data_IF_243204283737
#
_entry.id   IF_243204283737
#
_cell.length_a   1.000
_cell.length_b   1.000
_cell.length_c   1.000
_cell.angle_alpha   90.00
_cell.angle_beta   90.00
_cell.angle_gamma   90.00
#
_symmetry.space_group_name_H-M   'P 1'
#
loop_
_entity.id
_entity.type
_entity.pdbx_description
1 polymer ?
#
# COMPACT_ATOMS: atom_id res chain seq x y z
N UNK A 1 -20.26 -20.64 2.49
CA UNK A 1 -19.17 -20.11 2.96
C UNK A 1 -19.34 -18.78 3.93
N UNK A 2 -19.18 -18.70 5.42
CA UNK A 2 -19.82 -16.95 6.26
C UNK A 2 -18.50 -16.35 6.26
N UNK A 3 -18.94 -15.32 5.75
CA UNK A 3 -17.33 -13.85 6.26
C UNK A 3 -16.57 -14.31 7.41
N UNK A 4 -16.83 -14.92 8.25
CA UNK A 4 -16.15 -15.57 9.62
C UNK A 4 -15.17 -16.77 9.07
N UNK A 5 -16.13 -17.54 8.28
CA UNK A 5 -14.30 -18.53 8.02
C UNK A 5 -13.96 -18.09 6.65
N UNK A 6 -14.15 -17.00 6.05
CA UNK A 6 -12.98 -16.70 4.90
C UNK A 6 -12.04 -16.01 5.56
N UNK A 7 -12.26 -14.96 6.74
CA UNK A 7 -11.51 -13.70 7.22
C UNK A 7 -10.14 -14.99 8.34
N UNK A 8 -11.69 -16.45 9.27
CA UNK A 8 -9.96 -16.68 9.48
C UNK A 8 -9.14 -17.59 8.92
N UNK A 9 -9.76 -17.89 7.42
CA UNK A 9 -8.70 -18.86 6.50
C UNK A 9 -7.45 -17.63 5.69
N UNK A 10 -7.94 -16.34 5.78
CA UNK A 10 -6.83 -15.43 5.37
C UNK A 10 -5.92 -15.06 6.50
N UNK A 11 -5.64 -15.05 7.85
CA UNK A 11 -5.18 -14.91 8.84
C UNK A 11 -4.37 -15.83 9.13
N UNK A 12 -4.64 -17.56 8.40
CA UNK A 12 -3.92 -18.53 8.66
C UNK A 12 -2.81 -18.57 7.79
N UNK A 13 -3.73 -18.37 6.57
CA UNK A 13 -2.25 -18.45 5.31
C UNK A 13 -1.90 -17.43 5.13
N UNK A 14 -1.76 -15.92 5.94
CA UNK A 14 -0.84 -14.47 6.00
C UNK A 14 -0.06 -14.89 7.45
N UNK A 15 -0.14 -15.94 7.94
CA UNK A 15 0.37 -16.15 9.24
C UNK A 15 1.44 -17.46 8.52
N UNK A 16 1.18 -18.50 8.05
CA UNK A 16 1.80 -19.15 6.97
C UNK A 16 2.96 -18.67 6.66
N UNK A 17 3.09 -17.82 5.45
CA UNK A 17 3.55 -17.29 4.75
C UNK A 17 4.44 -16.90 5.00
N UNK A 18 4.43 -16.01 6.68
CA UNK A 18 5.19 -15.02 7.25
C UNK A 18 6.35 -15.27 8.42
N UNK A 19 5.35 -16.22 8.94
CA UNK A 19 5.92 -16.47 10.25
C UNK A 19 5.17 -16.18 11.49
N UNK A 20 4.78 -15.11 11.25
CA UNK A 20 3.99 -13.97 12.50
C UNK A 20 2.76 -14.58 12.96
N UNK A 21 2.96 -14.09 14.25
CA UNK A 21 1.69 -14.30 15.37
C UNK A 21 0.65 -13.53 15.09
N UNK A 22 -0.50 -14.89 15.72
CA UNK A 22 -1.87 -14.51 14.63
C UNK A 22 -2.39 -13.38 15.01
N UNK A 23 -2.40 -12.62 15.98
CA UNK A 23 -2.57 -11.74 16.59
C UNK A 23 -2.21 -10.19 15.08
N UNK A 24 -0.92 -10.62 15.77
CA UNK A 24 -0.19 -9.74 14.49
C UNK A 24 -0.76 -9.42 12.65
N UNK A 25 -0.71 -11.05 12.46
CA UNK A 25 -1.23 -11.42 11.11
C UNK A 25 -2.64 -10.11 11.02
N UNK A 26 -3.67 -10.83 12.64
CA UNK A 26 -5.33 -10.16 11.96
C UNK A 26 -5.01 -8.51 11.81
N UNK A 27 -4.18 -8.30 12.48
CA UNK A 27 -4.42 -6.44 12.49
C UNK A 27 -3.56 -5.80 11.53
N UNK A 28 -2.91 -6.91 10.98
CA UNK A 28 -1.95 -6.12 9.60
C UNK A 28 -3.08 -6.23 8.28
N UNK A 29 -3.42 -7.41 8.68
CA UNK A 29 -5.07 -7.60 7.55
C UNK A 29 -6.25 -6.77 7.70
N UNK A 30 -6.48 -6.82 9.04
CA UNK A 30 -7.33 -5.37 9.47
C UNK A 30 -6.80 -3.74 9.16
N UNK A 31 -5.62 -3.19 8.83
CA UNK A 31 -5.13 -2.36 8.17
C UNK A 31 -5.17 -1.77 7.04
N UNK A 32 -4.57 -3.37 6.57
CA UNK A 32 -5.01 -2.60 5.02
C UNK A 32 -6.31 -2.81 4.49
N UNK A 33 -7.09 -3.83 5.09
CA UNK A 33 -8.80 -3.50 4.65
C UNK A 33 -9.32 -2.33 5.23
N UNK A 34 -8.73 -1.98 6.37
CA UNK A 34 -9.44 -0.47 6.97
C UNK A 34 -9.03 0.69 6.19
N UNK A 35 -7.98 1.11 5.38
CA UNK A 35 -7.01 1.98 4.21
C UNK A 35 -7.51 1.59 3.14
N UNK A 36 -8.00 0.47 2.69
CA UNK A 36 -8.94 0.07 1.21
C UNK A 36 -10.11 0.25 1.16
N UNK A 37 -10.27 0.27 2.50
CA UNK A 37 -12.34 1.17 2.65
C UNK A 37 -12.27 2.63 2.87
N UNK A 38 -11.20 3.17 3.25
CA UNK A 38 -11.42 4.54 3.18
C UNK A 38 -10.75 5.49 2.11
N UNK A 39 -10.17 4.45 1.09
CA UNK A 39 -9.88 4.94 0.00
C UNK A 39 -10.14 4.29 -1.32
N UNK A 40 -11.36 4.04 -1.56
CA UNK A 40 -12.05 3.41 -2.68
C UNK A 40 -11.49 3.40 -3.94
N UNK A 41 -10.72 4.14 -4.37
CA UNK A 41 -10.22 4.57 -5.93
C UNK A 41 -8.65 3.98 -5.43
N UNK A 42 -7.92 3.46 -4.35
CA UNK A 42 -6.94 2.94 -4.15
C UNK A 42 -6.81 1.63 -4.34
N UNK A 43 -5.95 1.12 -4.92
CA UNK A 43 -5.39 -0.12 -5.72
C UNK A 43 -4.22 -0.50 -6.12
N UNK A 44 -3.57 -1.46 -6.78
CA UNK A 44 -2.64 -2.09 -6.88
C UNK A 44 -1.34 -1.16 -7.72
N UNK A 45 -2.05 -0.04 -8.67
CA UNK A 45 -1.34 0.51 -9.38
C UNK A 45 -1.33 2.02 -9.33
N UNK A 46 -2.26 2.48 -7.97
CA UNK A 46 -2.33 3.63 -6.96
C UNK A 46 -3.63 4.27 -7.15
N UNK A 47 -3.58 5.32 -6.65
CA UNK A 47 -5.50 5.89 -6.95
C UNK A 47 -5.61 5.61 -8.66
N UNK A 48 -6.77 5.66 -8.58
CA UNK A 48 -7.63 5.52 -10.02
C UNK A 48 -7.31 4.30 -11.28
N UNK A 49 -6.89 4.35 -12.44
CA UNK A 49 -7.05 3.43 -13.22
C UNK A 49 -6.23 4.07 -14.29
N UNK A 50 -5.22 3.53 -14.91
CA UNK A 50 -4.37 3.55 -15.91
C UNK A 50 -5.09 4.17 -17.33
N UNK A 51 -5.12 5.39 -18.00
CA UNK A 51 -5.17 6.12 -18.95
C UNK A 51 -6.54 5.78 -19.18
N UNK A 52 -7.22 7.07 -17.97
CA UNK A 52 -9.14 6.59 -18.23
C UNK A 52 -10.11 7.27 -18.84
N UNK A 53 -8.67 8.07 -19.26
CA UNK A 53 -9.27 8.59 -20.89
C UNK A 53 -9.94 7.71 -22.02
N UNK A 54 -9.03 6.93 -22.32
CA UNK A 54 -8.77 5.01 -23.50
C UNK A 54 -10.08 4.15 -23.17
N UNK A 55 -10.47 4.18 -21.86
CA UNK A 55 -11.61 3.18 -20.76
C UNK A 55 -12.68 3.46 -21.57
N UNK A 56 -13.62 2.96 -21.33
CA UNK A 56 -15.22 2.81 -21.18
C UNK A 56 -15.41 2.61 -19.52
N UNK A 57 -16.46 3.19 -18.96
CA UNK A 57 -16.78 3.18 -17.28
C UNK A 57 -16.76 1.61 -16.96
N UNK A 58 -17.03 0.76 -17.93
CA UNK A 58 -17.13 -0.75 -17.42
C UNK A 58 -15.83 -1.16 -16.80
N UNK A 59 -14.76 -1.08 -18.16
CA UNK A 59 -12.93 -0.92 -18.35
C UNK A 59 -12.90 -0.85 -17.14
N UNK A 60 -12.68 0.74 -16.53
CA UNK A 60 -12.39 1.47 -15.66
C UNK A 60 -12.58 0.45 -14.11
N UNK A 61 -14.40 0.03 -14.01
CA UNK A 61 -14.24 -0.50 -12.96
C UNK A 61 -13.65 -1.96 -13.02
N UNK A 62 -13.73 -2.62 -14.21
CA UNK A 62 -13.00 -3.90 -13.84
C UNK A 62 -11.46 -3.65 -13.57
N UNK A 63 -10.76 -2.89 -14.34
CA UNK A 63 -9.42 -2.33 -14.18
C UNK A 63 -8.67 -2.09 -12.46
N UNK A 64 -10.04 -1.25 -11.65
CA UNK A 64 -9.94 -0.90 -10.50
C UNK A 64 -10.37 -1.99 -9.36
N UNK A 65 -11.29 -2.90 -10.00
CA UNK A 65 -11.64 -4.26 -9.20
C UNK A 65 -10.55 -5.01 -9.04
N UNK A 66 -9.84 -5.21 -10.10
CA UNK A 66 -8.69 -6.32 -10.54
C UNK A 66 -7.64 -6.34 -9.46
N UNK A 67 -7.23 -4.43 -9.79
CA UNK A 67 -6.33 -3.91 -9.02
C UNK A 67 -6.34 -3.74 -7.76
N UNK A 68 -8.27 -3.71 -6.96
CA UNK A 68 -8.26 -4.30 -5.55
C UNK A 68 -7.61 -5.27 -5.27
N UNK A 69 -8.46 -6.52 -5.48
CA UNK A 69 -8.20 -7.99 -5.36
C UNK A 69 -6.70 -8.06 -5.39
N UNK A 70 -5.92 -7.54 -6.00
CA UNK A 70 -4.06 -7.82 -5.94
C UNK A 70 -4.00 -7.01 -4.82
N UNK A 71 -4.47 -5.72 -4.27
CA UNK A 71 -3.65 -5.52 -3.51
C UNK A 71 -4.12 -5.91 -2.07
N UNK A 72 -5.28 -6.47 -1.93
CA UNK A 72 -5.78 -6.99 -1.07
C UNK A 72 -5.04 -7.74 -0.55
N UNK A 73 -5.04 -9.02 -1.49
CA UNK A 73 -3.68 -9.93 -1.31
C UNK A 73 -2.18 -10.11 -0.71
N UNK A 74 -1.83 -8.50 -0.95
CA UNK A 74 -0.44 -8.10 -0.85
C UNK A 74 -0.50 -7.84 0.75
N UNK A 75 -0.67 -8.68 1.81
CA UNK A 75 -0.74 -7.65 3.19
C UNK A 75 0.53 -7.80 3.56
N UNK A 76 1.62 -9.06 3.45
CA UNK A 76 3.04 -8.93 4.20
C UNK A 76 3.49 -8.03 3.50
N UNK A 77 3.81 -7.67 1.68
CA UNK A 77 4.90 -6.80 1.23
C UNK A 77 4.08 -5.45 1.65
N UNK A 78 3.17 -5.09 2.29
CA UNK A 78 2.16 -3.74 2.84
C UNK A 78 2.94 -3.76 4.23
N UNK A 79 2.96 -4.68 5.08
CA UNK A 79 3.31 -4.75 6.37
C UNK A 79 4.79 -4.45 6.13
N UNK A 80 5.47 -5.28 5.29
CA UNK A 80 6.84 -5.14 5.88
C UNK A 80 7.33 -3.67 5.16
N UNK A 81 6.57 -2.91 4.01
CA UNK A 81 6.82 -1.80 3.40
C UNK A 81 6.41 -0.40 4.95
N UNK A 82 5.50 -0.92 5.52
CA UNK A 82 4.95 -0.23 6.44
C UNK A 82 5.91 0.11 7.67
N UNK A 83 6.75 -0.78 8.00
CA UNK A 83 7.97 -0.90 9.09
C UNK A 83 8.84 -0.65 8.48
N UNK A 84 9.19 -1.00 7.35
CA UNK A 84 10.61 -0.09 6.73
C UNK A 84 10.69 1.50 6.65
N UNK A 85 9.01 1.66 6.11
CA UNK A 85 8.63 3.35 6.36
C UNK A 85 9.09 4.16 7.43
N UNK A 86 8.21 3.25 8.87
CA UNK A 86 8.88 3.75 10.23
C UNK A 86 10.33 4.20 10.79
N UNK A 87 11.11 2.88 10.33
CA UNK A 87 12.15 2.64 10.85
C UNK A 87 13.44 3.54 9.82
N UNK A 88 13.05 4.14 8.65
CA UNK A 88 13.83 4.91 7.98
C UNK A 88 13.71 5.90 7.01
N UNK A 89 12.23 6.34 7.47
CA UNK A 89 12.09 7.65 6.81
C UNK A 89 11.52 8.78 8.13
N UNK A 90 11.78 9.47 8.36
CA UNK A 90 11.33 10.79 9.35
C UNK A 90 9.90 11.28 8.90
N UNK A 91 9.05 11.23 9.50
CA UNK A 91 7.23 12.24 9.26
C UNK A 91 7.80 13.52 9.43
N UNK A 92 7.18 14.35 8.21
CA UNK A 92 7.27 15.72 8.42
C UNK A 92 5.67 16.52 7.84
N UNK A 93 5.44 17.41 8.20
CA UNK A 93 3.55 17.49 8.12
C UNK A 93 3.78 17.96 6.77
N UNK A 94 4.12 18.49 5.88
CA UNK A 94 3.83 18.95 4.44
C UNK A 94 4.32 17.71 3.69
N UNK A 95 2.93 17.47 2.89
CA UNK A 95 3.27 16.28 1.81
C UNK A 95 3.93 16.39 0.55
N UNK A 96 5.37 16.87 0.72
CA UNK A 96 6.85 17.08 -0.85
C UNK A 96 6.52 15.99 -1.79
N UNK A 97 6.51 14.56 -1.40
CA UNK A 97 7.45 13.83 -1.99
C UNK A 97 6.36 12.39 -2.50
N UNK A 98 6.07 12.05 -3.78
CA UNK A 98 5.53 11.89 -4.64
C UNK A 98 6.37 9.83 -4.63
N UNK A 99 5.22 9.43 -3.90
CA UNK A 99 4.72 7.90 -3.59
C UNK A 99 5.57 7.53 -4.74
N UNK A 100 5.51 7.59 -5.86
CA UNK A 100 6.71 7.25 -7.06
C UNK A 100 7.98 7.15 -7.08
N UNK A 101 8.66 8.04 -6.37
CA UNK A 101 9.69 8.49 -5.89
C UNK A 101 10.04 7.54 -4.83
N UNK A 102 9.17 7.32 -3.53
CA UNK A 102 9.77 7.14 -2.32
C UNK A 102 9.84 5.52 -3.01
N UNK A 103 8.97 4.40 -3.72
CA UNK A 103 8.74 3.45 -4.29
C UNK A 103 10.57 3.12 -4.87
N UNK A 104 10.91 3.82 -5.90
CA UNK A 104 12.24 3.55 -6.44
C UNK A 104 13.81 3.61 -5.29
N UNK A 105 13.42 4.50 -4.71
CA UNK A 105 14.32 4.56 -3.41
C UNK A 105 14.14 3.29 -2.50
N UNK A 106 13.27 3.09 -1.90
CA UNK A 106 12.89 1.62 -1.34
C UNK A 106 13.01 0.43 -2.04
N UNK A 107 12.83 0.40 -3.65
CA UNK A 107 13.08 -1.21 -4.45
C UNK A 107 14.73 -0.71 -4.38
N UNK A 108 15.80 -0.15 -4.51
CA UNK A 108 17.37 -0.01 -4.14
C UNK A 108 17.40 0.02 -3.01
N UNK A 109 16.98 0.41 -1.77
CA UNK A 109 17.57 0.39 -0.58
C UNK A 109 17.53 -1.34 -0.25
N UNK A 110 16.21 -1.93 -0.71
CA UNK A 110 16.33 -3.24 -0.49
C UNK A 110 15.81 -4.42 -1.00
N UNK A 111 16.04 -3.93 -2.75
CA UNK A 111 16.20 -5.14 -3.44
C UNK A 111 15.18 -5.60 -3.59
N UNK A 112 14.12 -5.04 -3.28
CA UNK A 112 12.45 -5.94 -3.25
C UNK A 112 11.78 -4.98 -3.46
N UNK A 113 10.94 -5.42 -5.00
CA UNK A 113 10.09 -4.44 -6.00
C UNK A 113 8.46 -4.26 -5.11
N UNK A 114 7.76 -3.24 -5.07
CA UNK A 114 6.91 -3.20 -4.48
C UNK A 114 5.90 -2.27 -5.54
N UNK A 115 4.81 -2.03 -5.75
CA UNK A 115 3.96 -2.02 -7.14
C UNK A 115 3.70 -0.12 -5.98
N UNK A 116 3.48 1.12 -7.01
CA UNK A 116 2.71 2.05 -6.12
C UNK A 116 1.88 1.96 -5.20
N UNK A 117 0.55 1.44 -5.33
CA UNK A 117 -0.56 0.92 -4.53
C UNK A 117 -0.28 0.21 -3.20
N UNK A 118 0.72 -0.60 -3.03
CA UNK A 118 1.25 -1.46 -2.52
C UNK A 118 1.92 -0.39 -1.05
N UNK A 119 2.79 0.76 -1.80
CA UNK A 119 3.75 1.99 -1.35
C UNK A 119 2.51 2.73 -0.33
N UNK A 120 1.52 3.32 -1.12
CA UNK A 120 0.28 3.91 -1.12
C UNK A 120 -0.07 3.63 0.46
N UNK A 121 -1.06 2.55 0.54
CA UNK A 121 -1.53 1.31 1.75
C UNK A 121 -0.09 1.51 2.81
N UNK A 122 0.77 1.36 2.17
CA UNK A 122 1.78 1.12 3.46
C UNK A 122 2.41 2.48 4.31
N UNK A 123 2.41 3.64 3.60
CA UNK A 123 2.51 5.19 3.72
C UNK A 123 1.39 5.53 4.70
N UNK A 124 0.49 5.21 4.34
CA UNK A 124 -1.04 5.33 4.92
C UNK A 124 -1.07 4.58 6.29
N UNK A 125 -0.87 3.32 6.41
CA UNK A 125 -0.88 2.70 7.68
C UNK A 125 0.28 3.18 8.70
N UNK A 126 1.01 3.66 8.17
CA UNK A 126 2.07 4.00 9.04
C UNK A 126 1.98 5.69 9.26
N UNK A 127 0.72 6.52 8.71
CA UNK A 127 0.14 7.10 9.34
C UNK A 127 1.03 8.72 8.76
N UNK A 128 1.77 8.89 7.72
CA UNK A 128 2.45 10.06 6.90
C UNK A 128 0.94 11.00 6.69
N UNK A 129 1.69 11.76 6.81
CA UNK A 129 0.48 13.28 6.25
C UNK A 129 0.49 13.39 4.53
N UNK A 130 -0.31 13.46 3.66
CA UNK A 130 -0.59 13.21 2.64
C UNK A 130 -1.83 14.04 1.48
N UNK A 131 -1.08 14.22 0.29
CA UNK A 131 -2.31 14.74 -0.55
C UNK A 131 -2.46 13.82 -1.63
N UNK A 132 -3.88 14.20 -2.77
CA UNK A 132 -3.74 13.52 -3.95
C UNK A 132 -3.24 13.86 -4.74
N UNK A 133 -2.34 13.17 -5.98
CA UNK A 133 -1.73 13.62 -7.27
C UNK A 133 -2.20 11.97 -7.74
N UNK A 134 -3.18 12.16 -8.59
CA UNK A 134 -3.70 11.00 -9.38
C UNK A 134 -2.49 10.52 -10.09
N UNK A 135 -1.95 8.88 -10.44
CA UNK A 135 -2.23 8.18 -9.81
C UNK A 135 -1.71 8.27 -8.81
N UNK A 136 -0.64 9.02 -8.16
CA UNK A 136 0.54 9.00 -7.10
C UNK A 136 -0.40 9.70 -6.34
N UNK A 137 0.54 9.84 -4.79
CA UNK A 137 0.45 10.42 -3.86
C UNK A 137 1.63 11.15 -3.31
N UNK A 138 1.29 12.77 -2.58
CA UNK A 138 2.11 13.33 -2.10
C UNK A 138 2.23 12.68 -0.55
N UNK A 139 3.33 13.00 -0.14
CA UNK A 139 3.65 12.28 1.19
C UNK A 139 4.46 13.12 2.17
N UNK A 140 4.10 13.60 2.99
CA UNK A 140 4.81 14.22 4.37
C UNK A 140 6.19 13.26 4.75
N UNK A 141 7.08 13.32 3.67
CA UNK A 141 8.94 11.86 4.02
C UNK A 141 9.25 12.91 3.77
N UNK A 142 10.38 12.57 4.91
CA UNK A 142 11.81 13.89 4.52
C UNK A 142 12.53 13.61 3.20
N UNK A 143 12.90 14.39 2.62
CA UNK A 143 13.15 14.34 1.60
C UNK A 143 14.96 14.00 1.90
N UNK A 144 15.34 14.23 3.00
CA UNK A 144 16.87 14.11 3.55
C UNK A 144 17.24 12.65 3.72
N UNK A 145 16.42 12.04 4.41
CA UNK A 145 16.20 10.37 4.44
C UNK A 145 16.22 9.40 2.96
N UNK A 146 15.14 9.60 2.49
CA UNK A 146 15.43 9.31 1.19
C UNK A 146 16.75 9.70 -0.09
N UNK A 147 17.28 11.10 0.38
CA UNK A 147 18.56 10.70 -0.72
C UNK A 147 19.26 9.90 0.10
N UNK A 148 19.25 9.89 1.05
CA UNK A 148 20.59 8.98 1.52
C UNK A 148 20.84 7.55 1.10
N UNK A 149 19.45 7.19 1.06
CA UNK A 149 19.61 5.61 0.62
C UNK A 149 19.50 5.66 -0.98
N UNK A 150 20.19 6.52 -1.99
CA UNK A 150 19.71 6.72 -3.43
C UNK A 150 20.76 6.85 -4.22
#
# INVERSE_FOLDING_TARGET
MTTNRRRKAEIHAHREATGTAYLVARRQIAALAEVMQQHPQLNSFGVGVFNPRRKTAEQRRTDLAAGREKLAGAVAVVAETAAWLRENITPIETPTVSSYTVKHVMERATGNYVTNGELIAAALIAGYTFTYEQPNVLFGMSARDLKRMN
#
